data_IF_792943444477
#
_entry.id   IF_792943444477
#
_cell.length_a   1.000
_cell.length_b   1.000
_cell.length_c   1.000
_cell.angle_alpha   90.00
_cell.angle_beta   90.00
_cell.angle_gamma   90.00
#
_symmetry.space_group_name_H-M   'P 1'
#
loop_
_entity.id
_entity.type
_entity.pdbx_description
1 polymer ?
#
# COMPACT_ATOMS: atom_id res chain seq x y z
N UNK A 1 33.76 -5.17 51.82
CA UNK A 1 33.41 -5.50 50.58
C UNK A 1 32.28 -7.27 50.37
N UNK A 2 32.83 -8.06 51.27
CA UNK A 2 32.17 -9.64 50.99
C UNK A 2 31.19 -9.83 52.40
N UNK A 3 30.61 -8.85 53.83
CA UNK A 3 29.93 -8.86 54.16
C UNK A 3 28.85 -7.70 53.39
N UNK A 4 29.45 -6.85 52.65
CA UNK A 4 27.89 -6.30 52.07
C UNK A 4 27.45 -6.70 50.98
N UNK A 5 27.89 -7.50 50.29
CA UNK A 5 27.62 -8.41 49.01
C UNK A 5 26.79 -10.11 49.54
N UNK A 6 27.44 -10.17 51.12
CA UNK A 6 26.50 -11.24 51.42
C UNK A 6 25.04 -10.78 52.20
N UNK A 7 24.91 -9.80 52.81
CA UNK A 7 23.88 -9.20 52.98
C UNK A 7 22.38 -8.94 51.80
N UNK A 8 23.46 -8.47 50.40
CA UNK A 8 22.08 -8.48 49.30
C UNK A 8 21.96 -9.42 49.02
N UNK A 9 22.64 -10.26 48.89
CA UNK A 9 22.30 -11.90 48.67
C UNK A 9 20.98 -12.60 49.14
N UNK A 10 21.19 -12.00 50.90
CA UNK A 10 20.44 -12.90 52.38
C UNK A 10 18.73 -11.92 51.49
N UNK A 11 18.92 -10.52 51.38
CA UNK A 11 17.69 -9.90 51.02
C UNK A 11 17.44 -10.34 49.96
N UNK A 12 18.01 -10.55 48.63
CA UNK A 12 17.58 -11.40 47.31
C UNK A 12 16.81 -12.42 47.64
N UNK A 13 17.31 -13.54 48.48
CA UNK A 13 16.88 -14.65 48.80
C UNK A 13 15.66 -14.12 49.92
N UNK A 14 15.15 -13.97 50.90
CA UNK A 14 13.87 -13.41 51.14
C UNK A 14 13.06 -12.91 50.48
N UNK A 15 13.37 -12.27 49.74
CA UNK A 15 12.59 -11.74 48.95
C UNK A 15 11.78 -12.55 47.58
N UNK A 16 12.76 -13.44 46.77
CA UNK A 16 12.25 -14.65 46.71
C UNK A 16 11.61 -15.74 47.61
N UNK A 17 11.99 -16.02 48.38
CA UNK A 17 11.17 -17.20 49.22
C UNK A 17 9.64 -16.78 49.95
N UNK A 18 9.77 -15.25 49.71
CA UNK A 18 8.56 -14.44 50.69
C UNK A 18 7.56 -14.03 48.92
N UNK A 19 7.96 -13.59 47.67
CA UNK A 19 7.20 -12.87 46.79
C UNK A 19 7.58 -13.75 45.80
N UNK A 20 8.55 -14.55 45.40
CA UNK A 20 8.93 -15.61 44.50
C UNK A 20 7.89 -16.16 43.30
N UNK A 21 6.68 -16.78 43.95
CA UNK A 21 5.44 -17.06 43.18
C UNK A 21 4.59 -15.30 42.59
N UNK A 22 4.66 -14.34 42.90
CA UNK A 22 4.11 -13.54 42.61
C UNK A 22 5.46 -12.41 41.49
N UNK A 23 6.56 -12.50 41.63
CA UNK A 23 7.79 -12.24 40.93
C UNK A 23 7.60 -13.18 39.47
N UNK A 24 7.37 -14.24 39.69
CA UNK A 24 7.07 -14.91 38.53
C UNK A 24 6.21 -14.92 37.58
N UNK A 25 4.90 -15.07 38.20
CA UNK A 25 3.86 -13.91 37.81
C UNK A 25 3.35 -13.25 36.85
N UNK A 26 4.39 -12.14 37.66
CA UNK A 26 4.67 -10.61 36.74
C UNK A 26 5.54 -10.92 35.26
N UNK A 27 6.25 -11.44 35.80
CA UNK A 27 7.39 -11.57 34.54
C UNK A 27 7.20 -12.55 33.29
N UNK A 28 5.68 -13.93 34.20
CA UNK A 28 5.73 -14.28 32.76
C UNK A 28 4.31 -13.51 32.21
N UNK A 29 3.58 -12.66 32.97
CA UNK A 29 2.71 -11.80 32.28
C UNK A 29 3.17 -10.45 31.62
N UNK A 30 4.51 -10.12 31.79
CA UNK A 30 5.55 -9.34 31.13
C UNK A 30 5.83 -9.76 29.92
N UNK A 31 6.93 -11.43 29.90
CA UNK A 31 7.04 -11.81 28.95
C UNK A 31 5.44 -12.30 27.75
N UNK A 32 4.83 -12.68 28.42
CA UNK A 32 3.59 -12.80 27.27
C UNK A 32 3.08 -11.75 26.74
N UNK A 33 2.72 -10.51 27.29
CA UNK A 33 2.63 -9.05 26.52
C UNK A 33 3.63 -8.99 25.57
N UNK A 34 4.73 -8.65 26.11
CA UNK A 34 6.04 -8.48 25.34
C UNK A 34 5.49 -9.20 24.05
N UNK A 35 5.56 -10.07 23.76
CA UNK A 35 5.78 -11.57 22.84
C UNK A 35 3.99 -11.52 21.77
N UNK A 36 3.34 -11.07 22.54
CA UNK A 36 2.05 -10.58 22.21
C UNK A 36 2.44 -9.32 21.39
N UNK A 37 2.46 -8.33 21.48
CA UNK A 37 3.22 -7.30 20.72
C UNK A 37 3.86 -7.32 19.61
N UNK A 38 4.88 -8.09 20.04
CA UNK A 38 5.47 -8.65 18.74
C UNK A 38 5.22 -9.94 17.72
N UNK A 39 4.18 -9.82 17.99
CA UNK A 39 3.66 -11.07 16.99
C UNK A 39 2.59 -10.29 16.43
N UNK A 40 2.17 -9.42 17.10
CA UNK A 40 0.87 -8.12 16.34
C UNK A 40 1.51 -7.45 15.44
N UNK A 41 2.97 -6.95 15.89
CA UNK A 41 3.85 -5.89 14.54
C UNK A 41 4.32 -6.97 13.79
N UNK A 42 4.72 -8.34 13.54
CA UNK A 42 5.23 -9.18 12.41
C UNK A 42 3.72 -9.18 11.54
N UNK A 43 2.45 -9.74 12.18
CA UNK A 43 1.67 -9.48 11.47
C UNK A 43 1.55 -8.60 10.69
N UNK A 44 1.57 -7.67 11.24
CA UNK A 44 0.95 -6.57 10.76
C UNK A 44 2.10 -5.83 9.36
N UNK A 45 3.38 -5.90 10.06
CA UNK A 45 4.27 -6.13 8.67
C UNK A 45 3.95 -6.87 7.68
N UNK A 46 4.01 -8.17 7.70
CA UNK A 46 3.35 -9.41 6.57
C UNK A 46 2.42 -8.58 5.68
N UNK A 47 0.88 -8.63 6.51
CA UNK A 47 0.05 -8.03 5.88
C UNK A 47 0.04 -7.38 5.20
N UNK A 48 1.11 -5.69 5.21
CA UNK A 48 1.76 -4.76 4.42
C UNK A 48 2.15 -5.12 3.34
N UNK A 49 3.28 -5.95 3.08
CA UNK A 49 3.95 -6.42 2.11
C UNK A 49 2.95 -7.31 1.51
N UNK A 50 2.08 -8.07 1.65
CA UNK A 50 1.47 -8.87 1.05
C UNK A 50 0.42 -7.67 0.05
N UNK A 51 -0.43 -6.76 0.93
CA UNK A 51 -1.13 -5.47 0.24
C UNK A 51 -0.38 -4.82 -0.77
N UNK A 52 1.28 -4.51 -0.52
CA UNK A 52 1.95 -3.56 -1.50
C UNK A 52 1.82 -4.58 -2.78
N UNK A 53 2.39 -5.83 -2.51
CA UNK A 53 1.87 -6.85 -3.86
C UNK A 53 0.53 -7.11 -5.02
N UNK A 54 -0.03 -6.63 -4.02
CA UNK A 54 -1.64 -6.39 -4.54
C UNK A 54 -1.80 -5.17 -4.93
N UNK A 55 -1.54 -4.39 -4.58
CA UNK A 55 -1.73 -2.85 -5.01
C UNK A 55 -0.55 -2.65 -6.35
N UNK A 56 0.85 -2.98 -6.13
CA UNK A 56 1.25 -3.30 -7.19
C UNK A 56 0.94 -3.84 -8.40
N UNK A 57 0.42 -5.19 -8.02
CA UNK A 57 -0.27 -6.11 -9.62
C UNK A 57 -1.34 -4.97 -10.05
N UNK A 58 -2.41 -4.42 -9.33
CA UNK A 58 -3.22 -3.70 -9.77
C UNK A 58 -3.17 -2.56 -10.72
N UNK A 59 -2.30 -1.70 -9.62
CA UNK A 59 -1.51 -0.73 -10.43
C UNK A 59 -1.09 -0.93 -11.62
N UNK A 60 -0.47 -2.39 -12.21
CA UNK A 60 -0.30 -1.87 -13.45
C UNK A 60 -0.73 -2.79 -14.48
N UNK A 61 -1.63 -3.87 -14.09
CA UNK A 61 -2.79 -3.66 -14.85
C UNK A 61 -3.94 -3.06 -15.62
N UNK A 62 -3.87 -1.83 -14.31
CA UNK A 62 -5.04 -0.30 -14.25
C UNK A 62 -3.88 0.01 -15.64
N UNK A 63 -2.96 0.70 -15.64
CA UNK A 63 -1.90 1.17 -16.07
C UNK A 63 -1.96 0.82 -17.67
N UNK A 64 -1.54 -0.87 -17.64
CA UNK A 64 -1.41 -1.64 -19.18
C UNK A 64 -2.78 -1.48 -19.90
N UNK A 65 -4.30 -1.17 -18.84
CA UNK A 65 -5.34 -1.59 -19.92
C UNK A 65 -5.69 -0.16 -20.46
N UNK A 66 -5.14 0.97 -19.59
CA UNK A 66 -5.23 2.59 -20.12
C UNK A 66 -4.30 3.07 -21.53
N UNK A 67 -3.04 2.41 -21.41
CA UNK A 67 -2.18 2.16 -22.24
C UNK A 67 -2.82 1.80 -23.45
N UNK A 68 -3.27 0.48 -23.36
CA UNK A 68 -3.92 0.17 -25.25
C UNK A 68 -5.50 0.62 -24.97
N UNK A 69 -6.19 1.13 -24.06
CA UNK A 69 -7.67 1.97 -24.34
C UNK A 69 -7.21 3.19 -23.45
N UNK A 70 -7.60 3.77 -24.14
CA UNK A 70 -7.09 5.39 -23.43
C UNK A 70 -9.14 6.17 -23.18
N UNK A 71 -9.13 5.64 -21.77
CA UNK A 71 -10.73 6.33 -20.87
C UNK A 71 -9.89 7.28 -20.38
N UNK A 72 -10.48 8.13 -19.58
CA UNK A 72 -10.43 9.18 -18.95
C UNK A 72 -10.48 8.08 -17.43
N UNK A 73 -8.97 8.51 -16.74
CA UNK A 73 -8.68 7.76 -15.77
C UNK A 73 -9.98 8.13 -14.37
N UNK A 74 -10.96 8.73 -14.46
CA UNK A 74 -11.96 8.94 -13.48
C UNK A 74 -13.14 7.88 -13.87
N UNK A 75 -13.32 7.92 -15.20
CA UNK A 75 -13.97 6.62 -15.69
C UNK A 75 -13.91 5.10 -15.29
N UNK A 76 -12.27 5.19 -15.56
CA UNK A 76 -11.87 3.77 -15.42
C UNK A 76 -12.07 3.21 -14.00
N UNK A 77 -11.81 4.19 -13.07
CA UNK A 77 -11.82 4.21 -11.32
C UNK A 77 -13.23 3.70 -11.33
N UNK A 78 -14.04 3.93 -11.51
CA UNK A 78 -15.47 4.20 -11.28
C UNK A 78 -15.77 2.57 -11.74
N UNK A 79 -15.97 2.44 -13.17
CA UNK A 79 -16.22 1.23 -14.10
C UNK A 79 -15.44 -0.57 -13.67
N UNK A 80 -14.74 -0.02 -13.70
CA UNK A 80 -14.07 -1.53 -13.59
C UNK A 80 -14.19 -2.39 -12.70
N UNK A 81 -14.21 -3.90 -12.70
CA UNK A 81 -14.05 -4.66 -12.08
C UNK A 81 -12.94 -4.91 -11.30
N UNK A 82 -11.58 -4.08 -11.92
CA UNK A 82 -9.89 -4.49 -11.69
C UNK A 82 -10.23 -4.09 -10.31
N UNK A 83 -11.00 -2.34 -9.98
CA UNK A 83 -10.69 -2.40 -8.64
C UNK A 83 -11.19 -2.73 -7.45
N UNK A 84 -12.80 -3.19 -7.97
CA UNK A 84 -13.17 -4.32 -7.23
C UNK A 84 -12.53 -5.61 -6.93
N UNK A 85 -11.97 -6.26 -8.03
CA UNK A 85 -11.26 -7.11 -6.96
C UNK A 85 -9.71 -6.67 -6.41
N UNK A 86 -9.03 -5.35 -6.66
CA UNK A 86 -8.34 -5.35 -5.56
C UNK A 86 -8.76 -5.01 -3.83
N UNK A 87 -9.47 -3.82 -3.59
CA UNK A 87 -10.49 -4.14 -2.77
C UNK A 87 -10.76 -5.38 -1.82
N UNK A 88 -11.24 -6.41 -2.89
CA UNK A 88 -11.54 -7.69 -2.53
C UNK A 88 -10.38 -8.53 -2.09
N UNK A 89 -9.24 -8.55 -2.73
CA UNK A 89 -8.32 -9.13 -2.29
C UNK A 89 -7.54 -8.65 -1.40
N UNK A 90 -7.61 -7.50 -0.79
CA UNK A 90 -6.98 -6.65 0.42
C UNK A 90 -8.02 -6.83 1.34
N UNK A 91 -9.55 -6.73 1.52
CA UNK A 91 -9.79 -7.19 2.43
C UNK A 91 -9.49 -8.52 3.03
N UNK A 92 -9.35 -9.32 2.50
CA UNK A 92 -8.88 -10.98 2.23
C UNK A 92 -7.61 -10.68 3.51
N UNK A 93 -6.70 -10.26 2.62
CA UNK A 93 -5.61 -10.14 3.65
C UNK A 93 -5.36 -9.67 5.01
N UNK A 94 -6.92 -8.69 5.40
CA UNK A 94 -6.44 -8.29 6.47
C UNK A 94 -7.94 -8.96 7.13
N UNK A 95 -8.91 -10.03 6.77
CA UNK A 95 -9.58 -11.16 7.39
C UNK A 95 -11.04 -10.75 7.53
N UNK A 96 -11.24 -9.35 6.59
CA UNK A 96 -12.77 -8.86 6.50
C UNK A 96 -13.29 -9.25 5.81
N UNK A 97 -14.31 -9.39 5.97
CA UNK A 97 -15.55 -10.03 5.00
C UNK A 97 -15.82 -9.38 4.16
N UNK A 98 -15.84 -8.60 3.02
CA UNK A 98 -17.14 -8.10 2.47
C UNK A 98 -17.78 -8.27 1.60
N UNK A 99 -18.56 -7.78 1.21
CA UNK A 99 -19.60 -7.78 0.11
C UNK A 99 -19.20 -7.00 -1.39
N UNK A 100 -19.85 -7.38 -2.47
CA UNK A 100 -19.42 -6.68 -3.57
C UNK A 100 -20.17 -4.85 -3.58
N UNK A 101 -20.79 -5.09 -2.80
CA UNK A 101 -21.85 -4.32 -2.78
C UNK A 101 -20.97 -3.19 -1.89
N UNK A 102 -20.67 -3.57 -0.58
CA UNK A 102 -19.51 -2.92 0.38
C UNK A 102 -18.03 -2.30 -0.43
N UNK A 103 -17.63 -3.32 -0.93
CA UNK A 103 -16.16 -2.89 -2.28
C UNK A 103 -16.93 -1.62 -3.33
N UNK A 104 -17.65 -1.44 -3.57
CA UNK A 104 -17.97 -0.95 -4.32
C UNK A 104 -18.26 0.67 -3.90
N UNK A 105 -19.09 0.66 -2.33
CA UNK A 105 -19.45 1.85 -1.72
C UNK A 105 -18.04 2.30 -1.29
N UNK A 106 -17.07 1.27 -0.91
CA UNK A 106 -15.35 2.01 -0.87
C UNK A 106 -14.89 2.82 -1.56
N UNK A 107 -14.85 2.15 -2.85
CA UNK A 107 -14.20 2.38 -4.13
C UNK A 107 -15.16 4.03 -4.62
N UNK A 108 -16.06 4.17 -4.48
CA UNK A 108 -16.58 5.73 -4.63
C UNK A 108 -16.50 6.24 -3.60
N UNK A 109 -16.58 6.22 -2.49
CA UNK A 109 -16.18 7.13 -1.26
C UNK A 109 -14.77 7.50 -1.43
N UNK A 110 -13.75 6.60 -1.93
CA UNK A 110 -12.18 6.98 -2.33
C UNK A 110 -12.21 7.91 -3.53
N UNK A 111 -13.05 7.89 -4.46
CA UNK A 111 -13.23 8.71 -5.60
C UNK A 111 -13.96 9.70 -5.24
N UNK A 112 -14.43 10.04 -4.34
CA UNK A 112 -15.56 11.28 -3.85
C UNK A 112 -14.23 11.84 -3.51
N UNK A 113 -13.48 11.15 -2.20
CA UNK A 113 -12.52 11.65 -1.88
C UNK A 113 -11.13 12.20 -2.50
N UNK A 114 -10.58 11.89 -3.33
CA UNK A 114 -9.86 12.43 -4.23
C UNK A 114 -10.52 13.16 -5.47
N UNK A 115 -11.08 13.21 -5.34
CA UNK A 115 -12.39 14.23 -6.57
C UNK A 115 -12.27 15.88 -5.67
N UNK A 116 -12.67 15.80 -4.69
CA UNK A 116 -12.72 17.01 -3.84
C UNK A 116 -11.64 17.25 -3.33
N UNK A 117 -10.27 16.53 -3.11
CA UNK A 117 -9.35 17.09 -2.77
C UNK A 117 -8.66 17.61 -4.48
N UNK A 118 -9.22 17.12 -5.13
CA UNK A 118 -8.39 17.92 -6.65
C UNK A 118 -7.16 16.80 -7.00
N UNK A 119 -6.83 15.84 -5.96
CA UNK A 119 -5.86 14.60 -6.43
C UNK A 119 -6.28 14.21 -8.17
N UNK A 120 -7.10 14.23 -8.28
CA UNK A 120 -7.51 13.75 -9.63
C UNK A 120 -6.67 14.30 -11.08
N UNK A 121 -7.51 15.84 -10.96
CA UNK A 121 -6.62 16.87 -11.67
C UNK A 121 -5.01 16.99 -11.33
N UNK A 122 -4.69 16.79 -10.25
CA UNK A 122 -3.56 17.44 -9.55
C UNK A 122 -2.52 16.42 -10.04
N UNK A 123 -2.63 14.89 -9.78
CA UNK A 123 -1.41 13.95 -10.31
C UNK A 123 -1.30 14.02 -11.77
N UNK A 124 -2.49 14.40 -12.68
CA UNK A 124 -1.38 14.84 -13.94
C UNK A 124 -0.63 16.02 -13.83
N UNK A 125 -0.88 16.84 -13.33
CA UNK A 125 0.22 18.27 -13.13
C UNK A 125 1.72 17.76 -12.46
N UNK A 126 1.66 16.59 -11.69
CA UNK A 126 2.60 16.44 -11.07
C UNK A 126 3.22 15.62 -11.62
N UNK A 127 2.84 14.57 -12.49
CA UNK A 127 3.61 13.22 -13.18
C UNK A 127 3.86 13.96 -14.61
N UNK A 128 3.30 15.12 -14.94
CA UNK A 128 3.45 15.17 -16.76
C UNK A 128 4.93 16.12 -16.92
N UNK A 129 5.44 16.55 -16.06
CA UNK A 129 6.89 16.81 -16.19
C UNK A 129 7.91 16.14 -15.85
N UNK A 130 7.85 15.06 -15.05
CA UNK A 130 8.86 13.84 -15.04
C UNK A 130 8.61 12.98 -15.78
N UNK A 131 7.56 12.35 -16.37
CA UNK A 131 7.47 12.21 -17.43
C UNK A 131 7.94 12.91 -18.80
N UNK A 132 7.76 14.15 -18.64
CA UNK A 132 7.99 14.41 -20.46
C UNK A 132 9.28 14.60 -20.83
N UNK A 133 10.48 14.69 -20.09
CA UNK A 133 11.95 14.95 -19.87
C UNK A 133 12.56 13.04 -20.85
N UNK A 134 11.42 12.21 -20.34
CA UNK A 134 12.00 10.65 -20.80
C UNK A 134 11.37 9.95 -22.00
N UNK A 135 10.43 10.67 -22.25
CA UNK A 135 9.62 10.14 -23.30
C UNK A 135 9.19 10.63 -24.64
N UNK A 136 9.26 10.07 -25.74
CA UNK A 136 8.83 10.44 -27.31
C UNK A 136 7.59 11.03 -27.14
N UNK A 137 7.29 12.42 -27.61
CA UNK A 137 5.97 12.91 -27.94
C UNK A 137 4.77 12.02 -28.20
N UNK A 138 4.61 11.43 -29.05
CA UNK A 138 3.54 10.56 -29.83
C UNK A 138 3.43 9.78 -28.83
N UNK A 139 4.10 9.21 -27.48
CA UNK A 139 3.76 7.36 -26.32
C UNK A 139 3.51 8.76 -25.23
N UNK A 140 3.75 9.79 -25.30
CA UNK A 140 3.66 10.38 -23.73
C UNK A 140 2.68 10.85 -23.50
N UNK A 141 1.24 11.38 -24.03
CA UNK A 141 -0.42 11.21 -23.89
C UNK A 141 -0.99 10.04 -23.31
N UNK A 142 -0.82 9.18 -23.72
CA UNK A 142 -1.07 7.71 -23.60
C UNK A 142 -0.25 7.46 -22.56
N UNK A 143 1.22 7.72 -22.18
CA UNK A 143 1.85 6.98 -21.28
C UNK A 143 1.03 7.81 -19.78
N UNK A 144 1.24 9.27 -19.58
CA UNK A 144 0.79 9.73 -18.94
C UNK A 144 -0.25 9.16 -18.10
N UNK A 145 -1.58 9.06 -19.15
CA UNK A 145 -3.01 8.68 -18.93
C UNK A 145 -2.24 7.67 -17.90
N UNK A 146 -1.69 6.61 -17.77
CA UNK A 146 -1.81 4.84 -18.04
C UNK A 146 -0.69 5.21 -16.83
N UNK A 147 0.11 6.37 -16.32
CA UNK A 147 0.79 5.96 -15.25
C UNK A 147 -0.34 6.80 -14.09
N UNK A 148 -0.48 7.89 -14.53
CA UNK A 148 -1.38 8.43 -13.44
C UNK A 148 -2.60 7.91 -12.96
N UNK A 149 -3.26 7.14 -13.58
CA UNK A 149 -4.31 5.91 -13.72
C UNK A 149 -3.36 4.71 -12.48
N UNK A 150 -2.38 4.17 -12.58
CA UNK A 150 -1.86 3.33 -11.74
C UNK A 150 -1.17 4.20 -10.74
N UNK A 151 -0.56 5.27 -10.37
CA UNK A 151 -0.65 6.27 -9.43
C UNK A 151 -1.44 6.42 -8.75
N UNK A 152 -2.96 6.65 -8.94
CA UNK A 152 -4.06 6.24 -8.10
C UNK A 152 -4.37 5.59 -7.70
N UNK A 153 -4.43 4.18 -8.17
CA UNK A 153 -4.84 3.18 -7.68
C UNK A 153 -4.08 3.13 -6.55
N UNK A 154 -2.54 3.45 -6.91
CA UNK A 154 -1.46 3.33 -5.41
C UNK A 154 -2.03 4.15 -4.37
N UNK A 155 -2.44 5.51 -4.31
CA UNK A 155 -2.86 6.28 -3.14
C UNK A 155 -4.53 5.29 -2.95
N UNK A 156 -4.98 4.90 -3.82
CA UNK A 156 -6.60 4.35 -3.23
C UNK A 156 -6.38 3.08 -2.42
N UNK A 157 -5.16 2.10 -2.80
CA UNK A 157 -4.57 1.03 -2.12
C UNK A 157 -4.20 0.83 -0.74
N UNK A 158 -3.33 2.48 -0.77
CA UNK A 158 -2.73 2.26 0.48
C UNK A 158 -3.41 2.97 1.44
N UNK A 159 -4.83 4.21 1.11
CA UNK A 159 -5.42 4.86 1.72
C UNK A 159 -6.21 3.20 2.48
N UNK A 160 -6.78 2.29 1.71
CA UNK A 160 -7.36 0.97 2.11
C UNK A 160 -6.58 0.26 3.38
N UNK A 161 -5.46 -0.13 2.94
CA UNK A 161 -4.56 -0.65 4.08
C UNK A 161 -4.39 -0.10 5.56
N UNK A 162 -5.13 1.69 5.24
CA UNK A 162 -4.59 2.00 6.63
C UNK A 162 -6.68 1.74 7.32
N UNK A 163 -7.75 1.93 6.60
CA UNK A 163 -8.88 1.37 6.85
C UNK A 163 -8.16 0.08 7.35
N UNK A 164 -8.27 -0.47 6.55
CA UNK A 164 -8.76 -2.03 6.75
C UNK A 164 -7.26 -2.86 8.50
N UNK A 165 -6.21 -2.08 8.32
CA UNK A 165 -5.32 -1.87 9.79
C UNK A 165 -6.35 -1.43 11.12
N UNK A 166 -6.70 -0.56 10.36
CA UNK A 166 -7.79 -0.19 11.79
C UNK A 166 -9.24 -0.58 11.90
N UNK A 167 -9.42 -1.73 11.62
CA UNK A 167 -10.68 -2.33 11.96
C UNK A 167 -11.70 -1.82 10.95
N UNK A 168 -11.17 -1.34 9.95
CA UNK A 168 -12.88 -0.68 8.96
C UNK A 168 -12.87 0.65 9.05
N UNK A 169 -12.21 1.47 9.81
CA UNK A 169 -12.45 2.74 10.42
C UNK A 169 -11.33 3.86 9.69
N UNK A 170 -12.30 5.07 9.46
CA UNK A 170 -11.17 5.66 8.88
C UNK A 170 -10.22 6.91 10.09
N UNK A 171 -10.89 6.73 10.94
CA UNK A 171 -10.48 7.67 12.20
C UNK A 171 -11.00 8.88 12.43
N UNK A 172 -10.99 9.58 12.92
CA UNK A 172 -11.69 11.44 13.55
C UNK A 172 -11.77 12.00 12.43
N UNK A 173 -10.63 12.13 11.82
CA UNK A 173 -10.83 13.13 10.54
C UNK A 173 -11.07 12.40 9.19
N UNK A 174 -11.61 11.24 9.13
CA UNK A 174 -12.45 10.56 8.16
C UNK A 174 -11.75 10.23 6.74
N UNK A 175 -12.41 9.99 5.76
CA UNK A 175 -11.86 9.40 5.02
C UNK A 175 -10.96 10.40 3.89
N UNK A 176 -11.17 11.93 3.75
CA UNK A 176 -9.93 12.83 3.29
C UNK A 176 -8.74 12.95 3.90
N UNK A 177 -9.09 12.92 5.26
CA UNK A 177 -7.59 13.06 5.94
C UNK A 177 -6.72 11.70 5.92
N UNK A 178 -7.24 10.78 5.88
CA UNK A 178 -6.60 9.38 5.35
C UNK A 178 -5.68 9.52 3.54
N UNK A 179 -6.72 9.96 2.96
CA UNK A 179 -6.32 10.32 1.08
C UNK A 179 -5.28 11.39 1.79
N UNK A 180 -5.28 12.70 1.92
CA UNK A 180 -4.77 13.58 2.12
C UNK A 180 -3.39 12.73 2.66
N UNK A 181 -3.17 12.45 3.86
CA UNK A 181 -2.02 11.96 4.25
C UNK A 181 -1.27 10.90 2.96
N UNK A 182 -1.79 9.97 2.56
CA UNK A 182 -1.33 9.21 1.91
C UNK A 182 -0.98 9.97 0.46
N UNK A 183 -1.76 11.07 -0.54
CA UNK A 183 -0.85 11.78 -1.41
C UNK A 183 -0.03 12.77 -0.57
N UNK A 184 0.20 13.28 0.22
CA UNK A 184 1.15 13.85 0.82
C UNK A 184 2.66 13.18 0.56
N UNK A 185 2.54 11.75 1.28
CA UNK A 185 3.01 10.89 1.28
C UNK A 185 3.64 10.32 -0.51
N UNK A 186 3.11 9.94 -0.75
CA UNK A 186 2.98 9.74 -2.36
C UNK A 186 3.74 10.61 -3.16
N UNK A 187 3.29 11.74 -3.27
CA UNK A 187 4.14 12.99 -3.77
C UNK A 187 5.82 13.34 -3.44
N UNK A 188 5.89 12.94 -2.48
CA UNK A 188 7.37 13.05 -1.97
C UNK A 188 8.43 13.04 -3.12
N UNK A 189 9.65 13.69 -3.24
CA UNK A 189 10.28 13.40 -4.57
C UNK A 189 10.83 12.29 -4.42
N UNK A 190 11.50 11.56 -3.72
CA UNK A 190 12.13 10.05 -3.68
C UNK A 190 10.86 9.10 -4.13
N UNK A 191 9.85 9.14 -3.22
CA UNK A 191 8.39 8.04 -3.74
C UNK A 191 8.37 7.86 -4.80
N UNK A 192 8.12 9.52 -5.58
CA UNK A 192 7.28 10.21 -6.95
C UNK A 192 8.69 9.54 -7.82
N UNK A 193 9.94 10.05 -7.82
CA UNK A 193 11.04 9.52 -8.65
C UNK A 193 10.91 8.10 -9.05
N UNK A 194 10.95 7.03 -7.95
CA UNK A 194 10.91 5.82 -7.56
C UNK A 194 10.13 5.25 -8.70
N UNK A 195 8.84 5.65 -8.40
CA UNK A 195 7.36 4.85 -9.04
C UNK A 195 7.23 5.80 -10.25
N UNK A 196 8.50 6.83 -11.09
CA UNK A 196 8.24 7.12 -12.40
C UNK A 196 9.12 6.01 -13.54
N UNK A 197 10.63 5.97 -12.37
CA UNK A 197 11.34 5.12 -12.98
C UNK A 197 10.95 4.15 -13.74
N UNK A 198 10.38 3.35 -12.31
CA UNK A 198 9.80 1.96 -12.40
C UNK A 198 8.84 1.89 -13.42
N UNK A 199 7.81 3.02 -13.45
CA UNK A 199 6.76 3.10 -14.68
C UNK A 199 7.01 3.35 -16.40
N UNK A 200 8.48 4.35 -16.47
CA UNK A 200 8.97 4.50 -17.66
C UNK A 200 9.69 2.83 -17.71
N UNK A 201 10.16 2.07 -17.33
CA UNK A 201 10.83 0.79 -17.71
C UNK A 201 10.30 0.06 -17.93
N UNK A 202 9.03 -0.23 -17.33
CA UNK A 202 7.54 -1.09 -17.77
C UNK A 202 7.19 -0.33 -19.40
N UNK A 203 6.78 0.83 -19.35
CA UNK A 203 6.91 0.95 -20.79
C UNK A 203 7.65 1.00 -21.46
N UNK A 204 8.77 0.90 -21.79
CA UNK A 204 10.19 0.39 -22.64
C UNK A 204 10.26 -0.92 -22.88
N UNK A 205 10.08 -1.74 -21.77
CA UNK A 205 9.53 -3.34 -21.96
C UNK A 205 8.70 -3.61 -22.97
N UNK A 206 7.20 -3.39 -22.50
CA UNK A 206 6.55 -3.50 -23.44
C UNK A 206 6.34 -3.22 -24.38
N UNK A 207 7.40 -1.94 -25.24
CA UNK A 207 7.62 -1.62 -26.22
C UNK A 207 8.64 -2.30 -27.23
N UNK A 208 9.80 -2.79 -26.46
CA UNK A 208 10.76 -3.82 -26.92
C UNK A 208 9.99 -5.44 -27.42
N UNK A 209 9.40 -5.91 -26.53
CA UNK A 209 8.43 -7.14 -26.64
C UNK A 209 7.29 -6.88 -27.42
N UNK A 210 6.54 -5.81 -27.71
CA UNK A 210 5.93 -5.37 -29.08
C UNK A 210 6.15 -5.51 -30.66
N UNK A 211 7.42 -5.30 -30.72
CA UNK A 211 8.76 -4.86 -31.67
C UNK A 211 9.60 -6.15 -31.94
N UNK A 212 9.27 -7.14 -31.12
CA UNK A 212 9.94 -8.45 -31.65
C UNK A 212 9.50 -9.39 -31.69
N UNK A 213 7.86 -9.39 -31.91
CA UNK A 213 6.72 -10.32 -32.38
C UNK A 213 6.78 -10.60 -33.73
N UNK A 214 7.56 -10.07 -34.48
CA UNK A 214 7.80 -9.89 -35.97
C UNK A 214 9.06 -10.69 -36.08
N UNK A 215 8.88 -11.85 -35.64
CA UNK A 215 10.25 -12.73 -36.05
C UNK A 215 9.59 -13.40 -37.39
N UNK A 216 11.04 -13.36 -38.78
CA UNK A 216 10.43 -13.75 -39.90
C UNK A 216 10.42 -15.36 -39.50
N UNK A 217 8.99 -15.64 -40.31
CA UNK A 217 8.79 -17.03 -40.53
C UNK A 217 10.00 -18.08 -40.56
N UNK A 218 10.70 -18.95 -39.88
CA UNK A 218 11.27 -19.89 -40.02
C UNK A 218 11.49 -20.45 -41.83
N UNK A 219 12.32 -19.92 -42.80
CA UNK A 219 12.07 -20.84 -43.89
C UNK A 219 12.58 -22.12 -43.46
N UNK A 220 12.33 -23.52 -44.01
CA UNK A 220 13.03 -24.90 -43.90
C UNK A 220 13.80 -24.78 -45.42
#
# INVERSE_FOLDING_TARGET
>A
DIQRSRGLGDVYKRQLDNNGEELLADNILFRSNKLGIKSKNFVQEQRYLMSNKVINKYMWITGGVILVNPLPAVDFLTTTSVNLQMIMELSKIYEIKLTKKDAKDLATSLLSALAKQGILKGGLAILSPALATSLTKIILSKSIQSVTAGWLIRIVGLSLIEYFKNGQDWGDGGIQEVVDKIYRISKREDILNNFVKEAISKIEMKKYFKSNKSLPPFTM
#
